data_IF_586571696691
#
_entry.id   IF_586571696691
#
_cell.length_a   1.000
_cell.length_b   1.000
_cell.length_c   1.000
_cell.angle_alpha   90.00
_cell.angle_beta   90.00
_cell.angle_gamma   90.00
#
_symmetry.space_group_name_H-M   'P 1'
#
loop_
_entity.id
_entity.type
_entity.pdbx_description
1 polymer ?
#
# COMPACT_ATOMS: atom_id res chain seq x y z
N UNK A 1 3.82 11.38 22.27
CA UNK A 1 2.99 10.67 22.66
C UNK A 1 2.65 9.61 21.80
N UNK A 2 2.29 8.44 21.73
CA UNK A 2 1.28 7.20 20.90
C UNK A 2 0.30 6.72 21.51
N UNK A 3 -0.95 6.48 20.99
CA UNK A 3 -2.18 6.07 21.61
C UNK A 3 -2.70 4.87 20.77
N UNK A 4 -2.90 4.30 21.61
CA UNK A 4 -3.69 3.13 20.75
C UNK A 4 -5.54 3.80 21.08
N UNK A 5 -6.30 3.46 19.82
CA UNK A 5 -7.50 3.92 19.84
C UNK A 5 -8.48 2.81 19.17
N UNK A 6 -9.89 2.86 19.41
CA UNK A 6 -10.85 1.87 18.68
C UNK A 6 -11.54 2.73 18.07
N UNK A 7 -12.14 2.42 16.86
CA UNK A 7 -12.55 2.73 15.73
C UNK A 7 -13.46 2.74 14.91
N UNK A 8 -14.34 2.59 13.91
CA UNK A 8 -14.90 1.23 13.44
C UNK A 8 -14.74 0.76 12.40
N UNK A 9 -13.39 0.64 11.74
CA UNK A 9 -12.75 -0.14 11.21
C UNK A 9 -11.64 -0.94 11.90
N UNK A 10 -11.81 -0.75 13.20
CA UNK A 10 -11.16 -1.72 14.48
C UNK A 10 -10.06 -0.32 15.19
N UNK A 11 -9.03 -1.48 15.90
CA UNK A 11 -8.36 -0.60 16.50
C UNK A 11 -7.16 0.10 15.54
N UNK A 12 -6.72 1.12 15.95
CA UNK A 12 -5.39 2.04 15.13
C UNK A 12 -4.60 2.47 16.64
N UNK A 13 -3.41 2.76 16.09
CA UNK A 13 -1.92 3.44 16.94
C UNK A 13 -2.29 5.16 16.18
N UNK A 14 -2.35 6.13 16.84
CA UNK A 14 -2.20 7.51 16.65
C UNK A 14 -0.75 8.09 16.79
N UNK A 15 -0.25 9.10 15.99
CA UNK A 15 0.81 9.74 16.71
C UNK A 15 0.20 11.05 17.44
N UNK A 16 0.26 11.39 18.78
CA UNK A 16 -0.41 12.75 19.15
C UNK A 16 -1.88 12.30 19.69
N UNK A 17 -1.95 13.93 20.66
CA UNK A 17 -3.53 13.73 20.60
C UNK A 17 -4.75 14.43 19.33
N UNK A 18 -5.52 14.05 19.09
CA UNK A 18 -6.34 14.62 18.38
C UNK A 18 -6.83 16.37 18.41
N UNK A 19 -6.37 17.00 17.67
CA UNK A 19 -6.47 18.57 18.11
C UNK A 19 -6.76 19.49 16.80
N UNK A 20 -8.07 20.56 17.33
CA UNK A 20 -8.29 21.39 16.43
C UNK A 20 -7.65 21.73 15.33
N UNK A 21 -8.17 21.36 13.95
CA UNK A 21 -6.98 21.95 12.80
C UNK A 21 -5.59 20.85 12.29
N UNK A 22 -5.53 20.20 13.42
CA UNK A 22 -4.39 19.13 12.96
C UNK A 22 -4.40 17.17 12.42
N UNK A 23 -4.21 16.75 11.40
CA UNK A 23 -4.34 15.39 11.06
C UNK A 23 -3.47 14.61 11.74
N UNK A 24 -4.01 14.00 13.06
CA UNK A 24 -2.62 13.07 13.39
C UNK A 24 -2.27 12.08 12.58
N UNK A 25 -0.85 11.48 12.54
CA UNK A 25 -0.48 10.32 11.61
C UNK A 25 -1.41 9.26 12.33
N UNK A 26 -1.88 7.97 11.27
CA UNK A 26 -2.42 7.12 12.11
C UNK A 26 -2.11 5.72 11.47
N UNK A 27 -2.04 4.78 11.90
CA UNK A 27 -2.15 2.81 11.15
C UNK A 27 -2.96 2.61 12.08
N UNK A 28 -3.27 1.85 11.00
CA UNK A 28 -3.95 -0.04 11.69
C UNK A 28 -3.79 -0.71 12.20
N UNK A 29 -4.03 -1.24 13.35
CA UNK A 29 -3.42 -2.46 14.16
C UNK A 29 -4.23 -3.92 13.97
N UNK A 30 -4.61 -4.04 12.31
CA UNK A 30 -5.34 -5.14 12.02
C UNK A 30 -4.83 -6.47 12.28
N UNK A 31 -2.77 -5.79 11.79
CA UNK A 31 -2.04 -7.63 11.86
C UNK A 31 -2.11 -8.45 12.83
N UNK A 32 -1.89 -7.38 14.45
CA UNK A 32 -1.68 -8.00 15.67
C UNK A 32 -3.27 -8.01 16.27
N UNK A 33 -3.45 -9.61 16.55
CA UNK A 33 -4.87 -10.00 16.82
C UNK A 33 -4.91 -9.55 18.40
N UNK A 34 -3.81 -9.85 19.17
CA UNK A 34 -3.64 -9.48 20.89
C UNK A 34 -3.50 -8.07 21.16
N UNK A 35 -4.37 -7.28 21.02
CA UNK A 35 -4.36 -6.15 21.73
C UNK A 35 -3.28 -5.90 22.61
N UNK A 36 -2.99 -6.76 23.68
CA UNK A 36 -2.52 -6.70 24.87
C UNK A 36 -0.88 -6.95 24.12
N UNK A 37 -0.53 -7.04 24.00
CA UNK A 37 0.87 -7.66 23.20
C UNK A 37 1.42 -6.26 22.33
N UNK A 38 0.88 -5.03 22.19
CA UNK A 38 1.23 -4.08 21.51
C UNK A 38 2.62 -3.18 22.25
N UNK A 39 3.23 -3.49 21.95
CA UNK A 39 4.74 -2.80 22.40
C UNK A 39 4.32 -1.42 21.63
N UNK A 40 5.63 -0.62 22.30
CA UNK A 40 5.85 0.92 21.80
C UNK A 40 6.69 0.63 20.64
N UNK A 41 7.37 0.00 20.90
CA UNK A 41 8.56 -0.20 19.60
C UNK A 41 7.29 -0.72 18.23
N UNK A 42 6.38 -1.79 18.53
CA UNK A 42 5.27 -2.04 17.14
C UNK A 42 4.96 -1.14 16.47
N UNK A 43 4.18 -0.35 17.66
CA UNK A 43 2.78 0.82 17.29
C UNK A 43 4.41 2.16 16.40
N UNK A 44 5.59 1.79 16.41
CA UNK A 44 5.95 3.83 15.79
C UNK A 44 6.43 2.48 14.65
N UNK A 45 6.89 1.04 15.01
CA UNK A 45 6.86 0.56 13.45
C UNK A 45 5.61 0.70 12.39
N UNK A 46 4.32 0.78 12.87
CA UNK A 46 3.34 0.49 11.99
C UNK A 46 2.86 1.86 11.81
N UNK A 47 3.21 2.82 12.73
CA UNK A 47 3.23 4.26 12.08
C UNK A 47 4.10 5.24 11.13
N UNK A 48 5.26 4.32 10.97
CA UNK A 48 6.06 4.41 9.31
C UNK A 48 5.26 4.16 8.17
N UNK A 49 4.60 3.40 8.06
CA UNK A 49 3.79 3.38 6.74
C UNK A 49 2.98 4.51 6.39
N UNK A 50 2.68 4.39 5.22
CA UNK A 50 3.21 3.82 3.85
C UNK A 50 4.56 4.50 3.39
N UNK A 51 5.50 3.43 3.98
CA UNK A 51 6.90 3.55 3.24
C UNK A 51 7.39 3.30 1.88
N UNK A 52 7.54 4.49 1.07
CA UNK A 52 8.23 4.75 -0.11
C UNK A 52 9.86 3.93 -0.35
N UNK A 53 9.73 3.03 -2.14
CA UNK A 53 11.09 2.61 -1.65
C UNK A 53 11.85 2.84 -2.74
N UNK A 54 11.54 3.86 -3.39
CA UNK A 54 11.60 4.14 -4.93
C UNK A 54 10.68 4.92 -6.18
N UNK A 55 11.11 4.92 -7.23
CA UNK A 55 10.33 4.89 -8.62
C UNK A 55 10.61 3.70 -9.27
N UNK A 56 9.92 3.33 -10.34
CA UNK A 56 9.59 1.68 -10.89
C UNK A 56 10.40 2.61 -11.83
N UNK A 57 11.48 1.33 -12.37
CA UNK A 57 12.23 1.89 -13.78
C UNK A 57 11.86 2.19 -15.07
N UNK A 58 10.58 1.47 -15.43
CA UNK A 58 10.06 1.92 -16.86
C UNK A 58 9.25 3.03 -16.39
N UNK A 59 8.32 3.69 -15.40
CA UNK A 59 7.14 4.77 -15.65
C UNK A 59 7.57 5.83 -14.85
N UNK A 60 8.69 6.04 -13.84
CA UNK A 60 9.34 6.93 -12.81
C UNK A 60 7.97 6.73 -11.75
N UNK A 61 7.23 6.07 -11.58
CA UNK A 61 5.99 6.29 -10.84
C UNK A 61 6.41 5.89 -8.96
N UNK A 62 5.88 6.24 -8.24
CA UNK A 62 6.70 5.47 -7.11
C UNK A 62 5.99 4.17 -6.37
N UNK A 63 6.93 3.40 -5.86
CA UNK A 63 6.30 2.23 -5.38
C UNK A 63 6.55 1.99 -3.65
N UNK A 64 5.51 1.92 -3.17
CA UNK A 64 4.53 1.72 -1.77
C UNK A 64 4.25 0.90 -1.25
N UNK A 65 4.64 0.46 -0.26
CA UNK A 65 4.72 -0.55 1.10
C UNK A 65 3.51 0.07 1.60
N UNK A 66 2.34 -0.63 2.06
CA UNK A 66 1.34 -0.39 2.67
C UNK A 66 1.26 -1.53 3.31
N UNK A 67 0.23 -0.62 4.55
CA UNK A 67 -0.40 -1.83 5.64
C UNK A 67 -1.65 -1.93 5.20
N UNK A 68 -2.58 -3.16 4.62
CA UNK A 68 -3.43 -4.04 4.66
C UNK A 68 -4.60 -5.08 5.81
N UNK A 69 -5.61 -5.13 5.73
CA UNK A 69 -6.29 -6.20 6.50
C UNK A 69 -5.18 -7.11 6.58
N UNK A 70 -4.83 -8.02 5.09
CA UNK A 70 -4.71 -9.39 5.29
C UNK A 70 -3.04 -9.38 5.17
N UNK A 71 -1.98 -8.02 5.49
CA UNK A 71 -1.01 -8.23 5.63
C UNK A 71 -0.36 -6.89 4.92
N UNK A 72 1.20 -7.03 4.60
CA UNK A 72 1.78 -5.87 4.21
C UNK A 72 1.16 -6.08 2.48
N UNK A 73 1.22 -5.05 1.90
CA UNK A 73 1.35 -4.81 0.32
C UNK A 73 1.93 -3.86 -0.21
N UNK A 74 2.26 -4.41 -1.51
CA UNK A 74 3.26 -3.57 -2.51
C UNK A 74 2.43 -2.69 -3.50
N UNK A 75 2.15 -1.72 -3.64
CA UNK A 75 1.37 -0.29 -4.55
C UNK A 75 1.97 0.19 -5.23
N UNK A 76 1.82 -0.24 -6.47
CA UNK A 76 2.06 0.79 -7.91
C UNK A 76 1.55 1.04 -8.56
N UNK A 77 1.26 2.11 -8.72
CA UNK A 77 0.02 2.84 -9.07
C UNK A 77 -1.60 1.39 -8.59
N UNK A 78 -2.05 1.14 -9.93
CA UNK A 78 -3.17 0.05 -9.46
C UNK A 78 -2.77 -1.03 -9.16
N UNK A 79 -1.89 -1.49 -9.43
CA UNK A 79 -1.63 -2.81 -9.17
C UNK A 79 -1.08 -3.00 -7.65
N UNK A 80 -2.09 -4.10 -7.08
CA UNK A 80 -1.31 -4.22 -5.56
C UNK A 80 -0.87 -5.78 -5.47
N UNK A 81 0.19 -6.00 -4.94
CA UNK A 81 0.88 -7.23 -4.79
C UNK A 81 1.18 -7.34 -3.47
N UNK A 82 -0.03 -8.73 -2.70
CA UNK A 82 0.57 -9.04 -1.21
C UNK A 82 2.09 -9.65 -0.66
N UNK A 83 2.50 -9.03 -0.09
CA UNK A 83 3.14 -9.55 0.46
C UNK A 83 3.55 -10.82 1.59
N UNK A 84 4.08 -11.95 1.17
CA UNK A 84 4.33 -12.95 1.72
C UNK A 84 4.36 -13.06 3.52
N UNK A 85 3.63 -13.91 4.28
CA UNK A 85 3.58 -13.40 6.02
C UNK A 85 4.75 -14.40 6.14
N UNK A 86 5.70 -14.95 5.32
CA UNK A 86 7.13 -15.39 5.72
C UNK A 86 8.29 -14.52 5.68
N UNK A 87 7.84 -12.84 4.91
CA UNK A 87 8.84 -11.86 4.36
C UNK A 87 8.44 -10.95 5.41
N UNK A 88 9.46 -10.49 6.25
CA UNK A 88 9.37 -9.07 6.67
C UNK A 88 9.21 -8.22 5.72
N UNK A 89 8.29 -6.63 6.25
CA UNK A 89 8.23 -5.90 5.80
C UNK A 89 9.67 -4.89 5.15
N UNK A 90 10.22 -4.96 6.34
CA UNK A 90 11.32 -4.05 6.26
C UNK A 90 12.52 -4.65 5.17
N UNK A 91 12.43 -5.84 4.92
CA UNK A 91 13.77 -6.70 4.34
C UNK A 91 12.91 -6.31 2.86
N UNK A 92 11.79 -5.81 2.58
CA UNK A 92 11.36 -6.06 0.81
C UNK A 92 12.61 -4.50 0.35
N UNK A 93 13.48 -5.16 -0.89
CA UNK A 93 14.20 -4.46 -1.38
C UNK A 93 13.20 -3.77 -2.58
N UNK A 94 13.99 -3.03 -4.12
CA UNK A 94 13.20 -2.80 -5.01
C UNK A 94 12.98 -3.72 -5.90
N UNK A 95 13.61 -4.44 -5.89
CA UNK A 95 14.00 -6.31 -7.04
C UNK A 95 12.86 -7.32 -6.30
N UNK A 96 12.76 -7.14 -4.65
CA UNK A 96 11.81 -7.99 -4.40
C UNK A 96 10.79 -7.69 -4.74
N UNK A 97 10.71 -6.15 -4.82
CA UNK A 97 9.32 -5.84 -5.19
C UNK A 97 8.26 -5.31 -6.34
N UNK A 98 9.81 -5.50 -7.29
CA UNK A 98 9.25 -5.63 -8.83
C UNK A 98 8.75 -7.09 -9.44
N UNK A 99 9.54 -8.33 -8.37
CA UNK A 99 9.15 -9.41 -8.51
C UNK A 99 7.70 -10.25 -7.86
N UNK A 100 7.49 -8.85 -6.85
CA UNK A 100 6.17 -9.37 -6.59
C UNK A 100 5.11 -8.85 -7.50
N UNK A 101 5.07 -7.70 -8.05
CA UNK A 101 5.04 -6.79 -8.91
C UNK A 101 4.42 -6.99 -10.17
N UNK A 102 5.10 -8.07 -10.37
CA UNK A 102 5.20 -9.09 -11.65
C UNK A 102 4.52 -10.32 -11.79
N UNK A 103 4.03 -10.46 -10.33
CA UNK A 103 3.87 -11.70 -9.77
C UNK A 103 2.37 -12.44 -10.04
N UNK A 104 1.96 -13.28 -9.94
CA UNK A 104 0.18 -14.01 -10.48
C UNK A 104 -0.55 -13.19 -9.63
N UNK A 105 -0.28 -12.98 -8.19
CA UNK A 105 -1.13 -12.58 -7.33
C UNK A 105 -1.40 -11.20 -6.86
N UNK A 106 -1.18 -10.16 -8.02
CA UNK A 106 -1.42 -8.91 -8.20
C UNK A 106 -2.55 -8.73 -8.61
N UNK A 107 -2.95 -7.95 -7.56
CA UNK A 107 -4.97 -7.40 -7.78
C UNK A 107 -4.50 -6.35 -8.78
N UNK A 108 -5.96 -5.80 -9.14
CA UNK A 108 -5.49 -4.46 -9.79
C UNK A 108 -6.95 -3.64 -9.07
N UNK A 109 -6.92 -2.51 -8.54
CA UNK A 109 -7.75 -1.15 -8.12
C UNK A 109 -8.54 -0.91 -9.17
N UNK A 110 -9.66 -0.48 -9.15
CA UNK A 110 -10.18 0.60 -9.58
C UNK A 110 -11.24 -0.35 -10.90
N UNK A 111 -12.25 0.34 -11.22
CA UNK A 111 -12.77 -0.15 -12.63
C UNK A 111 -11.50 -0.07 -14.02
N UNK A 112 -12.00 -1.59 -14.28
CA UNK A 112 -10.83 -1.48 -15.40
C UNK A 112 -11.75 -0.70 -16.42
N UNK A 113 -10.86 1.01 -16.87
CA UNK A 113 -11.37 1.54 -18.28
C UNK A 113 -11.62 0.58 -19.66
N UNK A 114 -12.51 0.34 -20.00
CA UNK A 114 -13.14 -0.18 -20.68
C UNK A 114 -12.43 -0.07 -22.00
N UNK A 115 -11.83 -0.87 -22.87
CA UNK A 115 -11.00 -0.59 -23.97
C UNK A 115 -11.68 0.08 -25.02
N UNK A 116 -10.75 1.08 -25.19
CA UNK A 116 -11.37 2.21 -26.08
C UNK A 116 -11.26 1.00 -27.30
N UNK A 117 -12.07 1.04 -28.03
CA UNK A 117 -11.82 0.09 -29.41
C UNK A 117 -10.76 1.70 -30.36
N UNK A 118 -9.94 0.89 -30.33
CA UNK A 118 -8.86 1.26 -31.10
C UNK A 118 -9.94 1.89 -32.58
N UNK A 119 -10.04 3.17 -32.98
CA UNK A 119 -10.59 2.97 -34.58
C UNK A 119 -9.64 3.01 -35.58
N UNK A 120 -9.75 2.09 -36.84
CA UNK A 120 -8.68 1.93 -37.86
C UNK A 120 -8.59 3.49 -38.86
N UNK A 121 -8.17 4.61 -38.03
CA UNK A 121 -7.78 5.48 -39.06
C UNK A 121 -6.75 5.19 -39.58
N UNK A 122 -5.94 4.47 -40.82
CA UNK A 122 -6.97 5.62 -42.30
C UNK A 122 -6.83 4.74 -43.01
N UNK A 123 -7.79 3.95 -44.03
CA UNK A 123 -7.58 3.30 -44.96
C UNK A 123 -8.66 4.14 -45.95
N UNK A 124 -7.81 5.79 -46.67
CA UNK A 124 -8.31 5.93 -48.44
C UNK A 124 -6.82 7.21 -48.02
N UNK A 125 -6.23 7.21 -48.58
CA UNK A 125 -5.69 8.30 -49.67
C UNK A 125 -5.23 7.68 -51.11
N UNK A 126 -5.51 8.72 -51.87
CA UNK A 126 -5.82 8.50 -53.43
C UNK A 126 -4.99 8.33 -54.54
N UNK A 127 -5.11 7.13 -55.45
CA UNK A 127 -4.23 7.19 -56.91
C UNK A 127 -4.91 6.11 -57.51
#
# INVERSE_FOLDING_TARGET
QVLLKGGPYGSYVQLGEDRKGYLPKRASVSLIKDLGSITLEHAIDLLRYPITLGNHPVDGLPIQIKISKTGFTIRHRRNIAPVPKSVIANDIDMEKALLLLNGPDVKRSGRPKGKKRLEEEEAVDDI
#
